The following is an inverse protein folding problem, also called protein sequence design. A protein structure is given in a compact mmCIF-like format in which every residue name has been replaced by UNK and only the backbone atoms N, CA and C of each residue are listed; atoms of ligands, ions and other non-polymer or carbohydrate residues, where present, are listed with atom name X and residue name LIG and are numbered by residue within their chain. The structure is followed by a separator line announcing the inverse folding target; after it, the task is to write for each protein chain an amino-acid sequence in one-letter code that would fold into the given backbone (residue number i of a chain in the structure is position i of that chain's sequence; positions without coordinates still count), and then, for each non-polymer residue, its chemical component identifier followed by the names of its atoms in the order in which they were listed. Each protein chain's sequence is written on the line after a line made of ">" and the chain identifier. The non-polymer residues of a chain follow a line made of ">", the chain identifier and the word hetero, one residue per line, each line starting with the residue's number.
data_IF_933848746212
#
_entry.id   IF_933848746212
#
_cell.length_a   1.000
_cell.length_b   1.000
_cell.length_c   1.000
_cell.angle_alpha   90.00
_cell.angle_beta   90.00
_cell.angle_gamma   90.00
#
_symmetry.space_group_name_H-M   'P 1'
#
loop_
_entity.id
_entity.type
_entity.pdbx_description
1 polymer ?
#
# COMPACT_ATOMS: atom_id res chain seq x y z
N UNK A 1 -4.46 -18.48 8.69
CA UNK A 1 -5.49 -16.94 8.83
C UNK A 1 -6.86 -17.16 8.83
N UNK A 2 -7.43 -17.80 8.21
CA UNK A 2 -9.02 -17.83 8.91
C UNK A 2 -9.66 -17.15 10.06
N UNK A 3 -8.65 -17.04 11.16
CA UNK A 3 -8.96 -16.93 12.13
C UNK A 3 -8.87 -15.29 12.54
N UNK A 4 -8.38 -14.43 11.38
CA UNK A 4 -8.18 -12.87 11.17
C UNK A 4 -9.27 -12.42 10.36
N UNK A 5 -10.00 -13.42 9.45
CA UNK A 5 -10.72 -12.88 8.49
C UNK A 5 -12.17 -12.76 9.25
N UNK A 6 -12.82 -11.87 8.82
CA UNK A 6 -14.72 -12.80 9.71
C UNK A 6 -15.71 -13.47 8.56
N UNK A 7 -15.98 -14.37 8.76
CA UNK A 7 -17.10 -15.37 8.57
C UNK A 7 -17.12 -15.10 6.94
N UNK A 8 -17.50 -14.21 6.36
CA UNK A 8 -18.20 -13.73 4.77
C UNK A 8 -17.74 -12.75 4.43
N UNK A 9 -16.16 -12.57 5.09
CA UNK A 9 -15.22 -11.56 4.42
C UNK A 9 -14.89 -11.76 3.02
N UNK A 10 -15.17 -11.18 2.30
CA UNK A 10 -14.79 -11.77 0.60
C UNK A 10 -13.38 -11.16 1.29
N UNK A 11 -12.07 -11.90 0.19
CA UNK A 11 -10.87 -11.98 0.40
C UNK A 11 -10.12 -12.86 -0.92
N UNK A 12 -8.97 -12.46 -1.22
CA UNK A 12 -8.63 -13.16 -2.32
C UNK A 12 -6.58 -12.95 -1.60
N UNK A 13 -5.80 -13.76 -2.11
CA UNK A 13 -4.45 -13.82 -2.40
C UNK A 13 -4.00 -13.40 -3.59
N UNK A 14 -3.70 -11.87 -3.24
CA UNK A 14 -2.88 -11.58 -4.84
C UNK A 14 -1.33 -12.08 -4.86
N UNK A 15 -0.63 -12.31 -3.74
CA UNK A 15 0.68 -12.82 -3.83
C UNK A 15 1.31 -13.46 -2.72
N UNK A 16 1.34 -14.68 -2.50
CA UNK A 16 1.58 -16.19 -2.28
C UNK A 16 3.37 -15.89 -1.32
N UNK A 17 3.55 -16.10 -2.28
CA UNK A 17 5.35 -16.06 -3.04
C UNK A 17 6.25 -14.94 -2.56
N UNK A 18 7.22 -15.58 -2.08
CA UNK A 18 8.66 -14.31 -1.93
C UNK A 18 8.33 -13.91 0.11
N UNK A 19 8.94 -13.00 0.02
CA UNK A 19 9.17 -12.34 1.41
C UNK A 19 7.78 -11.22 1.85
N UNK A 20 6.33 -10.56 0.85
CA UNK A 20 5.91 -9.75 1.38
C UNK A 20 4.50 -10.28 0.38
N UNK A 21 3.88 -11.23 1.13
CA UNK A 21 3.00 -11.84 0.65
C UNK A 21 1.62 -10.22 1.26
N UNK A 22 0.46 -10.79 0.06
CA UNK A 22 -0.56 -9.81 -0.05
C UNK A 22 -1.71 -10.22 -0.32
N UNK A 23 -2.82 -9.88 0.86
CA UNK A 23 -4.38 -10.43 0.82
C UNK A 23 -4.88 -9.30 0.91
N UNK A 24 -5.70 -9.18 -0.10
CA UNK A 24 -6.81 -8.16 -0.33
C UNK A 24 -8.31 -8.46 -0.05
N UNK A 25 -8.91 -7.85 0.92
CA UNK A 25 -10.19 -8.54 1.30
C UNK A 25 -11.11 -7.03 1.62
N UNK A 26 -12.26 -7.20 1.90
CA UNK A 26 -13.39 -6.41 1.65
C UNK A 26 -14.16 -5.67 3.35
N UNK A 27 -13.68 -6.68 4.65
CA UNK A 27 -13.36 -6.19 5.87
C UNK A 27 -12.68 -5.69 6.68
N UNK A 28 -12.24 -5.40 7.91
CA UNK A 28 -11.05 -5.01 8.53
C UNK A 28 -10.70 -6.29 9.21
N UNK A 29 -9.44 -6.42 9.55
CA UNK A 29 -8.87 -7.79 9.66
C UNK A 29 -9.25 -7.76 11.55
N UNK A 30 -9.69 -9.00 12.24
CA UNK A 30 -9.78 -9.42 13.48
C UNK A 30 -8.33 -9.34 13.93
N UNK A 31 -8.02 -8.34 14.23
CA UNK A 31 -6.41 -8.32 15.36
C UNK A 31 -6.53 -8.87 16.49
N UNK A 32 -6.14 -10.50 16.75
CA UNK A 32 -5.62 -11.03 18.46
C UNK A 32 -4.38 -11.21 17.88
N UNK A 33 -3.64 -11.61 19.59
CA UNK A 33 -2.42 -11.19 19.46
C UNK A 33 -1.83 -12.26 18.47
N UNK A 34 -2.37 -14.22 18.19
CA UNK A 34 -2.06 -14.68 17.08
C UNK A 34 -1.92 -14.14 15.46
N UNK A 35 -2.81 -12.98 15.29
CA UNK A 35 -2.65 -12.39 14.11
C UNK A 35 -1.85 -11.36 14.03
N UNK A 36 -1.89 -10.35 15.38
CA UNK A 36 -0.73 -9.36 15.19
C UNK A 36 0.54 -9.31 15.05
N UNK A 37 1.56 -10.40 15.14
CA UNK A 37 2.48 -11.31 14.74
C UNK A 37 3.17 -11.33 13.61
N UNK A 38 1.91 -11.00 12.57
CA UNK A 38 1.67 -11.46 10.87
C UNK A 38 1.63 -11.03 10.04
N UNK A 39 1.09 -9.79 10.41
CA UNK A 39 0.47 -8.58 9.93
C UNK A 39 1.45 -7.11 9.53
N UNK A 40 2.57 -7.41 9.06
CA UNK A 40 3.45 -6.43 8.86
C UNK A 40 2.85 -4.68 8.18
N UNK A 41 1.56 -5.00 7.74
CA UNK A 41 0.53 -3.72 7.46
C UNK A 41 -0.63 -3.94 7.18
N UNK A 42 -1.50 -3.12 7.56
CA UNK A 42 -2.88 -3.68 6.81
C UNK A 42 -3.74 -1.79 6.80
N UNK A 43 -4.39 -1.79 5.43
CA UNK A 43 -5.21 -0.64 5.56
C UNK A 43 -6.04 -0.69 4.67
N UNK A 44 -6.98 0.73 4.29
CA UNK A 44 -7.91 0.58 3.18
C UNK A 44 -7.33 1.24 2.03
N UNK A 45 -7.74 0.68 0.96
CA UNK A 45 -7.35 1.35 -0.33
C UNK A 45 -7.83 2.43 -0.34
N UNK A 46 -7.30 3.51 -0.51
CA UNK A 46 -7.62 5.01 -0.65
C UNK A 46 -7.40 5.83 -2.40
N UNK A 47 -6.67 4.75 -3.01
CA UNK A 47 -6.46 5.26 -4.65
C UNK A 47 -5.31 4.19 -4.93
N UNK A 48 -5.67 4.48 -6.24
CA UNK A 48 -5.39 3.49 -7.23
C UNK A 48 -4.26 4.42 -8.78
N UNK A 49 -3.00 3.77 -9.09
CA UNK A 49 -2.26 4.24 -9.43
C UNK A 49 -1.93 3.57 -10.89
N UNK A 50 -1.83 3.91 -12.37
CA UNK A 50 -0.94 2.87 -13.19
C UNK A 50 0.26 3.33 -13.29
N UNK A 51 0.77 4.13 -12.49
CA UNK A 51 1.88 4.61 -12.80
C UNK A 51 2.52 4.27 -11.34
N UNK A 52 4.40 4.02 -11.25
CA UNK A 52 5.02 3.91 -10.84
C UNK A 52 4.93 5.62 -9.82
N UNK A 53 5.04 5.81 -8.56
CA UNK A 53 6.16 6.99 -8.14
C UNK A 53 7.10 7.17 -8.54
N UNK A 54 7.59 8.78 -9.58
CA UNK A 54 8.48 9.01 -10.11
C UNK A 54 9.15 10.18 -9.76
N UNK A 55 10.55 10.55 -9.29
CA UNK A 55 11.12 11.61 -8.89
C UNK A 55 10.58 12.76 -9.54
N UNK A 56 9.67 12.92 -11.09
CA UNK A 56 9.38 14.32 -11.53
C UNK A 56 8.10 14.55 -10.70
N UNK A 57 7.13 13.44 -10.63
CA UNK A 57 5.67 13.55 -10.26
C UNK A 57 5.78 12.94 -8.80
N UNK A 58 6.59 13.09 -8.08
CA UNK A 58 6.23 12.78 -6.59
C UNK A 58 5.52 13.93 -5.61
N UNK A 59 6.09 14.84 -5.78
CA UNK A 59 5.46 15.85 -4.99
C UNK A 59 3.37 16.09 -5.46
N UNK A 60 3.60 15.67 -6.53
CA UNK A 60 1.84 15.48 -6.95
C UNK A 60 1.17 14.23 -6.79
N UNK A 61 2.49 13.48 -5.95
CA UNK A 61 1.79 11.83 -5.54
C UNK A 61 1.53 12.46 -3.90
N UNK A 62 2.33 13.18 -3.26
CA UNK A 62 2.45 13.73 -1.85
C UNK A 62 0.74 14.46 -2.00
N UNK A 63 1.00 15.32 -2.53
CA UNK A 63 -0.55 15.70 -2.76
C UNK A 63 -1.92 15.41 -2.52
N UNK A 64 -1.70 14.00 -3.28
CA UNK A 64 -2.83 13.15 -3.72
C UNK A 64 -3.03 12.39 -2.68
N UNK A 65 -2.04 11.75 -1.67
CA UNK A 65 -1.76 11.33 -0.64
C UNK A 65 -2.48 12.14 0.64
N UNK A 66 -2.22 13.33 0.71
CA UNK A 66 -2.10 14.56 1.80
C UNK A 66 -4.03 14.59 1.65
N UNK A 67 -4.82 14.44 0.15
CA UNK A 67 -6.29 15.25 0.13
C UNK A 67 -6.92 14.05 0.81
N UNK A 68 -6.23 12.78 0.05
CA UNK A 68 -6.87 11.21 0.86
C UNK A 68 -6.47 11.08 2.55
N UNK A 69 -6.41 11.95 3.45
CA UNK A 69 -5.79 12.19 4.91
C UNK A 69 -4.64 11.01 5.44
N UNK A 70 -3.84 11.14 4.74
CA UNK A 70 -1.97 10.52 4.59
C UNK A 70 -1.30 11.40 5.02
N UNK A 71 -0.85 11.72 6.31
CA UNK A 71 0.44 12.13 6.97
C UNK A 71 1.93 11.62 6.78
N UNK A 72 1.73 10.64 6.65
CA UNK A 72 3.12 10.04 6.63
C UNK A 72 2.68 8.26 5.92
N UNK A 73 3.59 8.37 4.61
CA UNK A 73 3.55 7.00 3.56
C UNK A 73 5.15 6.14 3.55
N UNK A 74 5.08 5.11 3.67
CA UNK A 74 5.83 4.21 3.36
C UNK A 74 5.65 3.06 1.93
N UNK A 75 6.58 3.75 1.21
CA UNK A 75 7.22 2.51 -0.01
C UNK A 75 6.93 1.46 0.13
N UNK A 76 6.22 0.58 -0.37
CA UNK A 76 6.51 -0.82 0.13
C UNK A 76 6.37 -1.14 -1.21
N UNK A 77 6.76 -0.45 -2.73
CA UNK A 77 6.57 -1.22 -4.01
C UNK A 77 7.99 -1.80 -4.24
N UNK A 78 8.39 -2.76 -5.19
CA UNK A 78 8.93 -3.04 -5.81
C UNK A 78 9.34 -1.49 -6.97
N UNK A 79 10.83 -1.30 -6.24
CA UNK A 79 11.59 0.32 -7.28
C UNK A 79 12.66 -0.12 -7.05
N UNK A 80 13.56 0.58 -8.06
CA UNK A 80 14.91 0.92 -8.41
C UNK A 80 15.35 1.25 -6.77
N UNK A 81 16.07 0.39 -5.93
CA UNK A 81 16.94 0.32 -5.18
C UNK A 81 17.76 1.75 -5.07
N UNK A 82 18.23 2.38 -6.20
CA UNK A 82 18.94 3.86 -6.29
C UNK A 82 18.39 4.54 -5.97
N UNK A 83 16.81 4.61 -6.26
CA UNK A 83 15.66 5.90 -7.11
C UNK A 83 14.60 5.60 -5.15
N UNK A 84 14.44 4.69 -4.64
CA UNK A 84 13.32 4.22 -3.76
C UNK A 84 14.01 5.37 -2.38
N UNK A 85 15.10 5.45 -2.14
CA UNK A 85 15.42 6.05 -0.95
C UNK A 85 15.05 7.86 -0.54
N UNK A 86 15.10 8.54 -2.62
CA UNK A 86 15.03 9.67 -2.52
C UNK A 86 13.72 10.07 -2.82
N UNK A 87 13.07 8.97 -3.22
CA UNK A 87 11.37 9.29 -3.28
C UNK A 87 10.62 9.04 -2.22
N UNK A 88 11.31 7.95 -0.70
CA UNK A 88 11.25 7.98 0.29
C UNK A 88 11.29 9.49 0.83
N UNK A 89 12.66 10.04 1.25
CA UNK A 89 12.72 11.22 1.59
C UNK A 89 12.09 12.28 1.23
N UNK A 90 11.70 12.79 -0.50
CA UNK A 90 10.66 13.30 -0.91
C UNK A 90 9.30 13.41 -0.11
N UNK A 91 8.67 12.35 -0.52
CA UNK A 91 7.36 12.14 0.76
C UNK A 91 7.39 12.48 1.57
N UNK A 92 8.46 12.39 3.02
CA UNK A 92 8.50 12.43 4.30
C UNK A 92 8.36 13.73 4.33
N UNK A 93 9.46 14.69 3.51
CA UNK A 93 9.49 15.96 3.54
C UNK A 93 8.14 16.74 3.22
N UNK A 94 7.02 16.65 1.83
CA UNK A 94 6.38 17.04 1.21
C UNK A 94 4.88 16.78 2.18
N UNK A 95 4.73 15.43 3.07
CA UNK A 95 3.92 15.17 4.23
C UNK A 95 4.02 15.69 5.48
N UNK A 96 5.26 16.18 5.93
CA UNK A 96 5.46 16.42 7.15
C UNK A 96 4.81 17.13 7.94
N UNK A 97 4.16 18.00 7.71
CA UNK A 97 2.90 19.26 8.36
C UNK A 97 1.67 18.90 8.16
N UNK A 98 1.52 17.89 7.20
CA UNK A 98 0.19 17.16 6.97
C UNK A 98 -0.42 16.43 8.21
N UNK A 99 -1.35 16.83 9.14
CA UNK A 99 -1.56 15.42 10.11
C UNK A 99 -2.95 15.16 9.77
N UNK A 100 -2.54 13.86 9.61
CA UNK A 100 -3.14 12.86 8.97
C UNK A 100 -2.28 11.35 9.49
N UNK A 101 -3.41 10.22 9.25
CA UNK A 101 -3.08 8.93 9.08
C UNK A 101 -1.94 8.51 8.21
N UNK A 102 -1.08 7.09 9.07
CA UNK A 102 -0.01 6.69 8.09
C UNK A 102 -0.70 5.99 6.93
N UNK A 103 0.15 6.10 5.76
CA UNK A 103 0.04 4.76 5.02
C UNK A 103 1.38 4.08 4.37
N UNK A 104 1.15 3.34 2.74
CA UNK A 104 1.44 2.44 2.36
C UNK A 104 1.24 2.63 1.14
N UNK A 105 2.42 2.46 0.01
CA UNK A 105 1.83 2.11 -0.92
C UNK A 105 2.57 0.94 -1.65
N UNK A 106 1.84 0.11 -2.29
CA UNK A 106 2.09 -1.63 -2.83
C UNK A 106 2.15 -1.23 -4.44
N UNK A 107 2.88 -2.31 -4.68
CA UNK A 107 2.28 -2.50 -6.26
C UNK A 107 1.21 -4.27 -6.14
N UNK A 108 0.76 -4.18 -7.12
CA UNK A 108 -0.29 -5.72 -7.52
C UNK A 108 -0.05 -5.75 -8.82
N UNK A 109 0.47 -6.76 -8.97
CA UNK A 109 0.25 -7.66 -10.71
C UNK A 109 -1.27 -7.68 -10.47
N UNK A 110 -1.61 -7.45 -11.92
CA UNK A 110 -2.61 -7.91 -12.14
C UNK A 110 -2.93 -8.40 -13.93
N UNK A 111 -2.96 -9.62 -13.86
CA UNK A 111 -3.39 -10.50 -15.48
C UNK A 111 -4.37 -10.19 -15.72
N UNK A 112 -4.70 -9.44 -17.49
CA UNK A 112 -5.61 -8.89 -17.96
C UNK A 112 -5.63 -9.80 -19.46
N UNK A 113 -6.58 -9.77 -20.26
CA UNK A 113 -6.60 -10.52 -21.52
C UNK A 113 -5.36 -9.83 -22.53
N UNK A 114 -5.39 -8.38 -22.01
CA UNK A 114 -4.65 -7.71 -22.72
C UNK A 114 -3.09 -7.11 -22.11
N UNK A 115 -2.60 -8.21 -21.29
CA UNK A 115 -0.98 -8.63 -20.96
C UNK A 115 -1.15 -8.61 -19.10
N UNK A 116 0.10 -8.47 -18.82
CA UNK A 116 -0.16 -8.60 -17.32
C UNK A 116 0.52 -6.80 -17.07
N UNK A 117 -0.32 -6.31 -15.68
CA UNK A 117 -0.29 -4.92 -15.63
C UNK A 117 -0.16 -4.69 -13.85
N UNK A 118 1.11 -3.88 -13.94
CA UNK A 118 0.94 -3.57 -12.39
C UNK A 118 0.39 -2.02 -12.09
N UNK A 119 -0.72 -2.64 -11.16
CA UNK A 119 -1.14 -1.65 -10.48
C UNK A 119 -0.42 -0.78 -9.15
N UNK A 120 -0.36 0.45 -8.98
CA UNK A 120 0.03 0.83 -7.19
C UNK A 120 -1.53 1.36 -6.58
N UNK A 121 -1.24 0.99 -5.46
CA UNK A 121 -2.20 1.13 -4.77
C UNK A 121 -1.35 1.93 -3.40
N UNK A 122 -2.38 2.95 -2.78
CA UNK A 122 -2.05 3.52 -1.93
C UNK A 122 -3.20 3.18 -0.51
N UNK A 123 -2.94 2.41 0.77
CA UNK A 123 -3.37 2.43 1.47
C UNK A 123 -3.29 2.78 3.07
N UNK A 124 -4.46 3.50 3.60
CA UNK A 124 -4.47 4.26 4.76
C UNK A 124 -4.60 3.18 5.55
N UNK A 125 -4.15 3.03 7.06
CA UNK A 125 -3.83 2.66 7.78
C UNK A 125 -4.93 2.79 9.20
#
# INVERSE_FOLDING_TARGET
>A
MERALREDSGHSWLRLEGRRPLLIHTDPLIMSEDVEGFVVATGEIVQHRLRPPELHTIDQVAASMARNGIGKVTLRCNLDPDVHPTLQRRLDRELREIDGARGFMVDIEIERDSGDQVLYVVCRE
#
